data_IF_458108620109
#
_entry.id   IF_458108620109
#
_cell.length_a   1.000
_cell.length_b   1.000
_cell.length_c   1.000
_cell.angle_alpha   90.00
_cell.angle_beta   90.00
_cell.angle_gamma   90.00
#
_symmetry.space_group_name_H-M   'P 1'
#
loop_
_entity.id
_entity.type
_entity.pdbx_description
1 polymer ?
#
# COMPACT_ATOMS: atom_id res chain seq x y z
N UNK A 1 25.25 -0.17 -15.34
CA UNK A 1 25.75 -1.38 -15.32
C UNK A 1 25.45 -2.49 -14.48
N UNK A 2 23.69 -3.22 -14.47
CA UNK A 2 23.61 -4.26 -13.41
C UNK A 2 24.06 -5.52 -13.57
N UNK A 3 25.07 -5.92 -12.58
CA UNK A 3 25.52 -7.30 -12.82
C UNK A 3 24.62 -8.50 -13.11
N UNK A 4 24.11 -9.23 -14.06
CA UNK A 4 23.86 -10.28 -14.65
C UNK A 4 24.35 -11.56 -13.25
N UNK A 5 23.22 -12.50 -12.09
CA UNK A 5 23.68 -12.88 -11.51
C UNK A 5 22.99 -13.84 -12.05
N UNK A 6 23.54 -14.73 -13.29
CA UNK A 6 24.00 -16.52 -13.61
C UNK A 6 24.65 -17.18 -13.43
N UNK A 7 24.03 -17.96 -12.21
CA UNK A 7 24.79 -19.35 -12.00
C UNK A 7 24.21 -20.23 -12.49
N UNK A 8 24.97 -21.12 -13.19
CA UNK A 8 24.81 -22.48 -14.24
C UNK A 8 23.84 -23.29 -13.84
N UNK A 9 22.79 -23.63 -14.77
CA UNK A 9 21.82 -24.75 -14.16
C UNK A 9 20.80 -25.22 -14.08
N UNK A 10 20.03 -24.05 -14.04
CA UNK A 10 18.43 -24.29 -13.07
C UNK A 10 17.65 -24.12 -14.29
N UNK A 11 16.56 -25.35 -14.35
CA UNK A 11 15.73 -25.71 -15.48
C UNK A 11 14.39 -24.48 -15.13
N UNK A 12 14.47 -24.18 -14.43
CA UNK A 12 13.72 -22.74 -13.85
C UNK A 12 14.12 -21.43 -14.03
N UNK A 13 13.28 -20.54 -15.24
CA UNK A 13 13.77 -19.11 -15.13
C UNK A 13 13.66 -17.84 -14.02
N UNK A 14 14.03 -16.83 -14.04
CA UNK A 14 13.67 -15.71 -13.02
C UNK A 14 12.31 -15.78 -13.16
N UNK A 15 11.76 -15.90 -14.20
CA UNK A 15 10.15 -15.37 -14.11
C UNK A 15 9.54 -16.66 -13.55
N UNK A 16 9.52 -18.08 -13.55
CA UNK A 16 9.30 -19.47 -13.01
C UNK A 16 9.07 -18.86 -11.67
N UNK A 17 10.55 -18.65 -10.88
CA UNK A 17 11.03 -18.13 -9.69
C UNK A 17 10.18 -17.59 -8.93
N UNK A 18 10.03 -16.25 -10.03
CA UNK A 18 8.88 -15.00 -8.93
C UNK A 18 7.69 -15.30 -9.51
N UNK A 19 6.90 -16.52 -10.37
CA UNK A 19 5.56 -16.89 -10.35
C UNK A 19 5.49 -17.65 -9.05
N UNK A 20 6.59 -18.72 -8.47
CA UNK A 20 6.74 -19.04 -7.51
C UNK A 20 6.63 -18.70 -6.19
N UNK A 21 7.19 -17.32 -6.15
CA UNK A 21 7.38 -16.62 -4.83
C UNK A 21 6.39 -16.11 -4.79
N UNK A 22 5.26 -15.38 -5.89
CA UNK A 22 4.06 -14.98 -5.79
C UNK A 22 3.13 -15.66 -5.43
N UNK A 23 3.12 -17.06 -5.94
CA UNK A 23 2.23 -18.24 -5.22
C UNK A 23 2.19 -18.28 -4.15
N UNK A 24 3.58 -18.65 -3.61
CA UNK A 24 4.02 -18.48 -2.06
C UNK A 24 3.33 -17.74 -1.18
N UNK A 25 3.30 -16.33 -1.44
CA UNK A 25 2.55 -15.41 -0.23
C UNK A 25 1.61 -15.67 -0.47
N UNK A 26 0.45 -16.14 -1.33
CA UNK A 26 -0.30 -15.71 -1.75
C UNK A 26 -1.14 -17.48 -0.66
N UNK A 27 -0.53 -18.54 -1.05
CA UNK A 27 -0.69 -19.68 -0.80
C UNK A 27 -0.56 -20.47 0.95
N UNK A 28 1.06 -19.67 1.32
CA UNK A 28 1.55 -20.07 2.41
C UNK A 28 1.82 -21.37 2.30
N UNK A 29 2.16 -22.18 1.10
CA UNK A 29 2.29 -23.75 1.54
C UNK A 29 2.86 -24.15 0.08
N UNK A 30 4.37 -24.87 0.19
CA UNK A 30 5.28 -25.11 -1.18
C UNK A 30 4.52 -25.91 -1.73
N UNK A 31 3.31 -27.34 -1.00
CA UNK A 31 2.75 -27.89 -2.26
C UNK A 31 1.58 -27.67 -2.70
N UNK A 32 0.81 -26.20 -2.34
CA UNK A 32 -0.08 -25.76 -2.99
C UNK A 32 0.48 -24.98 -4.11
N UNK A 33 2.27 -24.64 -3.88
CA UNK A 33 2.69 -23.70 -4.98
C UNK A 33 2.96 -24.96 -6.26
N UNK A 34 3.62 -25.67 -5.74
CA UNK A 34 3.94 -26.34 -6.73
C UNK A 34 2.83 -27.32 -7.89
N UNK A 35 1.49 -27.13 -6.71
CA UNK A 35 0.70 -27.44 -7.96
C UNK A 35 0.29 -25.95 -9.00
N UNK A 36 0.19 -24.94 -8.22
CA UNK A 36 -0.11 -23.91 -9.04
C UNK A 36 0.93 -23.57 -10.40
N UNK A 37 2.30 -23.85 -9.99
CA UNK A 37 2.90 -23.88 -11.28
C UNK A 37 3.74 -24.51 -11.64
N UNK A 38 3.74 -26.10 -11.19
CA UNK A 38 3.86 -27.01 -11.67
C UNK A 38 5.52 -27.40 -11.52
N UNK A 39 6.18 -26.74 -10.52
CA UNK A 39 7.50 -26.90 -10.12
C UNK A 39 7.83 -28.47 -8.94
N UNK A 40 8.39 -28.82 -9.08
CA UNK A 40 8.37 -30.00 -7.81
C UNK A 40 8.74 -29.33 -6.31
N UNK A 41 7.60 -30.06 -5.79
CA UNK A 41 7.70 -29.80 -4.08
C UNK A 41 9.10 -29.75 -3.49
N UNK A 42 10.20 -30.05 -3.96
CA UNK A 42 11.21 -30.48 -3.43
C UNK A 42 12.39 -29.34 -4.16
N UNK A 43 12.37 -28.95 -4.89
CA UNK A 43 12.46 -27.81 -6.11
C UNK A 43 12.23 -26.20 -5.10
N UNK A 44 11.35 -26.21 -4.93
CA UNK A 44 10.59 -24.81 -4.40
C UNK A 44 10.81 -24.58 -2.60
N UNK A 45 10.99 -26.35 -2.16
CA UNK A 45 11.62 -26.40 -0.70
C UNK A 45 13.04 -26.05 -0.28
N UNK A 46 13.71 -26.37 -1.77
CA UNK A 46 15.15 -26.00 -1.91
C UNK A 46 15.66 -24.75 -1.67
N UNK A 47 14.74 -23.73 -2.66
CA UNK A 47 14.81 -22.32 -3.04
C UNK A 47 14.58 -21.44 -1.54
N UNK A 48 13.36 -22.41 -0.88
CA UNK A 48 13.08 -21.49 0.42
C UNK A 48 14.39 -21.89 1.56
N UNK A 49 15.22 -22.20 1.47
CA UNK A 49 16.55 -22.00 1.83
C UNK A 49 17.52 -21.41 1.70
N UNK A 50 17.31 -20.54 0.53
CA UNK A 50 18.24 -19.71 -0.03
C UNK A 50 17.91 -18.19 0.34
N UNK A 51 19.29 -17.73 0.32
CA UNK A 51 19.27 -16.08 0.27
C UNK A 51 18.03 -15.42 -0.50
N UNK A 52 18.45 -15.59 -1.54
CA UNK A 52 17.27 -15.03 -3.09
C UNK A 52 16.24 -15.49 -2.59
N UNK A 53 15.96 -16.29 -2.04
CA UNK A 53 14.22 -16.85 -2.06
C UNK A 53 13.55 -15.84 -1.28
N UNK A 54 14.16 -15.39 0.03
CA UNK A 54 13.58 -14.25 0.78
C UNK A 54 13.56 -13.26 0.73
N UNK A 55 14.46 -12.49 -0.41
CA UNK A 55 14.56 -11.36 -1.07
C UNK A 55 13.75 -11.31 -1.85
N UNK A 56 13.60 -11.95 -2.98
CA UNK A 56 12.64 -12.12 -3.92
C UNK A 56 10.85 -12.45 -3.36
N UNK A 57 10.79 -12.74 -2.24
CA UNK A 57 9.52 -12.79 -1.51
C UNK A 57 9.27 -11.71 -0.96
N UNK A 58 10.01 -10.89 -0.50
CA UNK A 58 9.65 -9.46 0.44
C UNK A 58 9.60 -9.03 -0.67
N UNK A 59 10.17 -8.63 -1.69
CA UNK A 59 9.75 -8.03 -2.81
C UNK A 59 8.58 -7.77 -3.54
N UNK A 60 8.26 -9.10 -3.92
CA UNK A 60 6.67 -9.28 -4.59
C UNK A 60 5.51 -8.89 -3.30
N UNK A 61 6.02 -9.20 -1.79
CA UNK A 61 4.98 -8.72 -1.13
C UNK A 61 4.80 -7.13 -1.06
N UNK A 62 6.22 -6.21 -1.07
CA UNK A 62 6.18 -4.75 -1.13
C UNK A 62 5.29 -4.90 -2.33
N UNK A 63 5.58 -5.44 -3.69
CA UNK A 63 4.75 -4.87 -4.48
C UNK A 63 3.41 -5.26 -4.83
N UNK A 64 2.91 -6.47 -4.03
CA UNK A 64 0.99 -6.66 -3.97
C UNK A 64 0.54 -5.87 -3.03
N UNK A 65 1.57 -5.59 -1.85
CA UNK A 65 0.82 -4.66 -0.92
C UNK A 65 0.56 -2.95 -1.43
N UNK A 66 1.46 -2.82 -2.28
CA UNK A 66 1.36 -1.21 -3.20
C UNK A 66 0.38 -1.67 -4.15
N UNK A 67 0.25 -2.61 -5.38
CA UNK A 67 -1.25 -3.07 -5.26
C UNK A 67 -2.01 -2.79 -4.97
N UNK A 68 -2.35 -3.50 -4.11
CA UNK A 68 -3.19 -3.17 -2.71
C UNK A 68 -3.53 -2.14 -2.27
N UNK A 69 -2.75 -1.41 -1.78
CA UNK A 69 -3.19 0.14 -1.31
C UNK A 69 -3.46 0.55 -2.63
N UNK A 70 -3.22 0.84 -3.68
CA UNK A 70 -3.59 1.61 -5.00
C UNK A 70 -4.90 1.11 -5.06
N UNK A 71 -5.62 -0.29 -4.94
CA UNK A 71 -6.64 -0.56 -5.28
C UNK A 71 -7.25 0.19 -4.12
N UNK A 72 -7.22 -0.21 -3.14
CA UNK A 72 -7.85 0.76 -2.01
C UNK A 72 -8.24 2.28 -1.77
N UNK A 73 -7.07 3.23 -2.47
CA UNK A 73 -7.44 4.13 -2.68
C UNK A 73 -8.46 4.89 -3.86
N UNK A 74 -8.23 4.24 -5.11
CA UNK A 74 -9.11 3.84 -5.84
C UNK A 74 -10.73 4.04 -5.47
N UNK A 75 -11.09 2.66 -4.97
CA UNK A 75 -11.88 2.62 -4.32
C UNK A 75 -12.70 3.68 -3.02
N UNK A 76 -11.40 4.14 -2.68
CA UNK A 76 -12.07 5.16 -1.72
C UNK A 76 -12.36 6.22 -2.39
N UNK A 77 -11.65 6.76 -3.44
CA UNK A 77 -12.18 8.02 -4.16
C UNK A 77 -13.41 7.78 -4.86
N UNK A 78 -13.97 6.66 -5.48
CA UNK A 78 -15.04 5.96 -6.35
C UNK A 78 -15.88 6.09 -5.23
N UNK A 79 -16.21 5.87 -3.60
CA UNK A 79 -16.70 5.61 -2.58
C UNK A 79 -16.60 7.30 -2.58
N UNK A 80 -16.29 8.10 -2.30
CA UNK A 80 -16.84 9.74 -2.10
C UNK A 80 -17.16 10.22 -3.06
N UNK A 81 -16.84 9.82 -4.27
CA UNK A 81 -17.64 10.57 -5.79
C UNK A 81 -19.14 10.27 -5.47
N UNK A 82 -19.20 8.96 -5.60
CA UNK A 82 -20.42 8.12 -5.60
C UNK A 82 -21.56 8.45 -4.08
N UNK A 83 -20.79 9.09 -2.94
CA UNK A 83 -21.31 9.97 -1.84
C UNK A 83 -21.79 11.01 -1.85
N UNK A 84 -20.86 12.06 -2.64
CA UNK A 84 -21.48 13.50 -3.19
C UNK A 84 -22.35 13.67 -4.26
N UNK A 85 -22.27 12.51 -5.63
CA UNK A 85 -23.08 12.35 -6.22
C UNK A 85 -24.50 12.45 -5.47
N UNK A 86 -24.75 11.50 -4.71
CA UNK A 86 -26.29 11.05 -3.86
C UNK A 86 -26.41 11.79 -2.83
N UNK A 87 -25.27 12.99 -2.25
CA UNK A 87 -25.56 14.30 -1.38
C UNK A 87 -26.20 15.11 -2.09
N UNK A 88 -25.36 15.91 -3.44
CA UNK A 88 -26.36 16.51 -4.14
C UNK A 88 -27.50 16.43 -4.93
N UNK A 89 -27.63 15.25 -5.56
CA UNK A 89 -28.93 15.06 -6.55
C UNK A 89 -29.35 13.53 -5.97
N UNK A 90 -29.34 13.07 -4.41
CA UNK A 90 -30.33 12.36 -4.14
C UNK A 90 -29.79 10.68 -4.71
N UNK A 91 -30.27 9.79 -4.22
CA UNK A 91 -30.33 8.44 -4.34
C UNK A 91 -31.37 7.83 -5.82
N UNK A 92 -30.65 7.27 -5.88
CA UNK A 92 -31.51 6.22 -7.12
C UNK A 92 -32.57 5.41 -6.48
N UNK A 93 -33.65 5.33 -7.00
CA UNK A 93 -34.42 4.79 -6.84
C UNK A 93 -35.62 4.26 -8.08
N UNK A 94 -36.39 3.17 -8.11
CA UNK A 94 -37.16 2.86 -8.87
C UNK A 94 -38.38 3.38 -8.87
N UNK A 95 -39.59 4.02 -9.75
CA UNK A 95 -40.94 4.25 -9.16
C UNK A 95 -41.43 3.19 -9.74
N UNK A 96 -43.29 3.14 -9.36
CA UNK A 96 -43.74 1.89 -9.54
C UNK A 96 -43.62 1.41 -10.86
N UNK A 97 -43.64 3.10 -12.22
CA UNK A 97 -43.57 2.75 -13.20
C UNK A 97 -42.15 2.03 -13.60
N UNK A 98 -41.16 1.56 -13.20
CA UNK A 98 -40.14 1.07 -13.52
C UNK A 98 -39.24 2.02 -14.08
N UNK A 99 -39.32 3.27 -14.02
CA UNK A 99 -38.74 4.15 -14.58
C UNK A 99 -37.79 4.56 -13.04
N UNK A 100 -36.26 4.83 -12.89
CA UNK A 100 -35.29 5.61 -12.56
C UNK A 100 -35.86 6.82 -11.79
N UNK A 101 -35.88 7.61 -11.07
CA UNK A 101 -35.81 8.98 -10.28
C UNK A 101 -34.90 9.00 -9.56
N UNK A 102 -34.39 10.57 -8.83
CA UNK A 102 -33.98 10.45 -7.76
C UNK A 102 -34.45 10.89 -6.36
N UNK A 103 -34.47 10.40 -5.89
CA UNK A 103 -34.63 10.48 -4.39
C UNK A 103 -33.49 11.52 -3.07
N UNK A 104 -34.07 12.40 -2.99
CA UNK A 104 -33.33 12.92 -1.41
C UNK A 104 -33.04 11.90 -0.86
N UNK A 105 -31.73 12.39 -0.13
CA UNK A 105 -30.67 11.03 0.77
C UNK A 105 -31.80 11.59 1.85
N UNK A 106 -31.88 10.42 2.81
CA UNK A 106 -32.68 10.32 3.95
C UNK A 106 -31.91 11.55 4.87
N UNK A 107 -32.56 12.19 5.86
CA UNK A 107 -31.65 12.90 7.16
C UNK A 107 -30.94 12.25 7.93
N UNK A 108 -31.39 11.11 8.32
CA UNK A 108 -30.90 9.76 9.12
C UNK A 108 -29.29 9.53 8.30
N UNK A 109 -29.61 9.25 7.29
CA UNK A 109 -28.39 8.53 6.04
C UNK A 109 -27.56 9.69 5.85
N UNK A 110 -27.45 10.88 5.62
CA UNK A 110 -26.94 12.06 5.48
C UNK A 110 -26.14 12.59 7.06
N UNK A 111 -26.86 12.32 8.09
CA UNK A 111 -26.13 12.42 9.44
C UNK A 111 -25.24 11.30 10.08
N UNK A 112 -25.54 10.01 8.90
CA UNK A 112 -24.42 9.47 9.85
C UNK A 112 -23.28 9.40 8.71
N UNK A 113 -23.48 10.15 7.22
CA UNK A 113 -22.90 10.15 6.36
C UNK A 113 -21.30 11.15 7.45
N UNK A 114 -22.08 12.36 7.33
CA UNK A 114 -21.63 13.59 8.29
C UNK A 114 -20.78 13.40 9.41
N UNK A 115 -21.09 12.41 10.12
CA UNK A 115 -20.56 11.92 11.69
C UNK A 115 -19.07 11.16 10.90
N UNK A 116 -19.36 10.34 10.02
CA UNK A 116 -18.24 9.76 10.07
C UNK A 116 -17.27 10.49 9.32
N UNK A 117 -18.07 11.66 8.20
CA UNK A 117 -16.51 12.59 7.58
C UNK A 117 -15.98 13.74 8.72
N UNK A 118 -16.62 14.10 9.51
CA UNK A 118 -16.27 14.70 10.85
C UNK A 118 -14.73 14.04 11.52
N UNK A 119 -15.31 12.66 12.19
CA UNK A 119 -14.15 11.74 12.59
C UNK A 119 -13.33 11.48 11.55
N UNK A 120 -13.05 11.29 10.47
CA UNK A 120 -11.82 10.74 9.40
C UNK A 120 -11.04 12.88 9.07
N UNK A 121 -11.68 13.51 9.06
CA UNK A 121 -11.38 14.88 9.28
C UNK A 121 -10.52 15.16 10.33
N UNK A 122 -10.71 14.67 11.69
CA UNK A 122 -10.60 15.07 12.85
C UNK A 122 -9.10 14.28 12.63
N UNK A 123 -8.99 12.92 12.45
CA UNK A 123 -7.81 12.23 12.69
C UNK A 123 -6.93 12.72 11.72
N UNK A 124 -7.35 13.10 10.18
CA UNK A 124 -5.93 13.67 9.48
C UNK A 124 -5.60 15.06 9.91
N UNK A 125 -6.50 15.53 10.24
CA UNK A 125 -5.73 17.13 11.16
C UNK A 125 -4.72 17.00 12.18
N UNK A 126 -5.16 15.65 12.85
CA UNK A 126 -4.43 15.00 14.10
C UNK A 126 -3.03 14.77 13.44
N UNK A 127 -3.12 13.89 12.46
CA UNK A 127 -2.20 13.27 12.00
C UNK A 127 -1.36 14.48 11.52
N UNK A 128 -1.55 15.77 10.29
CA UNK A 128 -1.11 16.35 10.00
C UNK A 128 -0.21 17.49 11.13
N UNK A 129 -0.99 17.59 12.35
CA UNK A 129 -0.09 18.42 13.01
C UNK A 129 0.91 17.60 14.00
N UNK A 130 0.14 16.38 14.26
CA UNK A 130 1.91 15.33 15.16
C UNK A 130 2.98 15.31 13.54
N UNK A 131 2.88 15.60 12.52
CA UNK A 131 4.13 15.90 11.67
C UNK A 131 4.81 17.12 11.71
N UNK A 132 3.99 18.00 11.68
CA UNK A 132 4.52 19.43 11.97
C UNK A 132 5.36 19.74 13.15
N UNK A 133 4.88 18.83 14.11
CA UNK A 133 5.31 19.24 15.80
C UNK A 133 7.05 17.86 15.30
N UNK A 134 8.43 19.26 14.63
CA UNK A 134 9.58 18.69 15.22
C UNK A 134 9.41 18.71 16.69
N UNK A 135 10.40 17.61 16.94
CA UNK A 135 10.77 17.20 18.49
C UNK A 135 11.52 18.19 18.95
N UNK A 136 11.04 18.63 20.47
CA UNK A 136 12.37 19.97 20.67
C UNK A 136 13.96 19.14 20.75
N UNK A 137 13.70 18.68 20.75
CA UNK A 137 14.93 17.16 20.66
C UNK A 137 15.55 17.32 19.48
N UNK A 138 15.22 17.28 18.36
CA UNK A 138 15.42 16.96 16.72
C UNK A 138 15.61 18.31 16.42
N UNK A 139 15.48 19.56 16.91
CA UNK A 139 15.67 20.62 16.30
C UNK A 139 16.97 21.01 17.44
N UNK A 140 17.65 20.76 18.66
CA UNK A 140 18.75 21.17 19.65
C UNK A 140 19.57 20.38 18.81
N UNK A 141 19.38 18.91 18.55
CA UNK A 141 20.31 18.38 17.62
C UNK A 141 20.62 19.02 16.34
N UNK A 142 19.75 19.19 15.31
CA UNK A 142 20.13 20.22 14.21
C UNK A 142 20.76 21.55 14.19
N UNK A 143 20.42 22.16 15.68
CA UNK A 143 21.35 23.61 15.85
C UNK A 143 22.27 23.12 16.14
N UNK A 144 22.90 22.12 16.79
CA UNK A 144 24.21 21.74 17.33
C UNK A 144 24.77 21.58 15.99
N UNK A 145 24.64 20.46 15.09
CA UNK A 145 25.16 20.37 13.87
C UNK A 145 25.23 21.52 12.82
N UNK A 146 24.11 22.23 12.83
CA UNK A 146 24.97 23.33 11.84
C UNK A 146 25.51 24.71 12.74
N UNK A 147 26.19 24.50 14.18
CA UNK A 147 26.72 25.28 14.87
C UNK A 147 28.54 24.76 14.72
N UNK A 148 28.08 23.46 14.73
CA UNK A 148 29.50 22.66 14.19
C UNK A 148 30.23 22.91 12.67
N UNK A 149 29.44 22.93 11.49
CA UNK A 149 29.74 23.07 10.62
C UNK A 149 29.99 24.42 10.38
N UNK A 150 29.24 25.74 10.88
CA UNK A 150 30.04 26.94 10.79
C UNK A 150 31.19 27.34 11.82
N UNK A 151 31.42 26.44 12.48
CA UNK A 151 33.24 26.63 13.11
C UNK A 151 34.12 25.59 12.50
N UNK A 152 33.69 25.05 11.31
CA UNK A 152 34.74 24.36 10.34
C UNK A 152 35.20 25.14 9.04
N UNK A 153 33.81 26.37 9.05
CA UNK A 153 34.24 27.29 7.78
C UNK A 153 34.84 28.32 8.13
N UNK A 154 34.98 28.73 9.64
CA UNK A 154 35.63 29.88 10.34
C UNK A 154 37.17 29.61 10.46
N UNK A 155 37.15 28.24 10.47
CA UNK A 155 38.94 28.14 10.39
C UNK A 155 39.95 28.00 9.71
N UNK A 156 39.53 28.27 8.18
CA UNK A 156 40.04 28.48 6.62
C UNK A 156 40.00 29.64 6.16
N UNK A 157 40.12 30.81 6.94
CA UNK A 157 40.36 32.10 6.65
C UNK A 157 40.91 33.10 7.59
#
# INVERSE_FOLDING_TARGET
MVPAIQRQGSLYSAEDRRMAAAQFVLLSSVRRVAAATGIPVRTIYDWTKTDWWETLVAQVRMEMEGELEATLSRLIYLSFAAILDRLENGDCAMTSDGRIARKPVSARDAMTILAMVIDKRKVLRDALAAQQRMPVRDLAERLRDLGRSRTMSGQDA
#
